data_IF_764939025713
#
_entry.id   IF_764939025713
#
_cell.length_a   1.000
_cell.length_b   1.000
_cell.length_c   1.000
_cell.angle_alpha   90.00
_cell.angle_beta   90.00
_cell.angle_gamma   90.00
#
_symmetry.space_group_name_H-M   'P 1'
#
loop_
_entity.id
_entity.type
_entity.pdbx_description
1 polymer ?
#
# COMPACT_ATOMS: atom_id res chain seq x y z
N UNK A 1 8.65 -4.49 -19.96
CA UNK A 1 8.02 -3.42 -19.59
C UNK A 1 7.55 -3.93 -17.48
N UNK A 2 7.53 -3.46 -17.00
CA UNK A 2 7.09 -3.38 -15.67
C UNK A 2 5.75 -3.99 -15.68
N UNK A 3 5.77 -4.78 -15.44
CA UNK A 3 4.42 -6.05 -14.41
C UNK A 3 3.88 -5.22 -13.76
N UNK A 4 2.66 -4.99 -13.40
CA UNK A 4 1.71 -4.94 -12.50
C UNK A 4 1.83 -5.82 -11.46
N UNK A 5 2.19 -5.51 -10.40
CA UNK A 5 2.35 -6.57 -9.24
C UNK A 5 0.61 -7.31 -8.84
N UNK A 6 1.31 -8.08 -8.91
CA UNK A 6 -0.41 -9.61 -8.51
C UNK A 6 -0.64 -8.80 -7.55
N UNK A 7 -2.02 -9.43 -6.83
CA UNK A 7 -2.80 -9.63 -5.47
C UNK A 7 -2.08 -10.08 -4.64
N UNK A 8 -1.81 -11.47 -4.80
CA UNK A 8 -0.81 -12.38 -4.08
C UNK A 8 0.32 -11.82 -2.89
N UNK A 9 1.08 -10.63 -4.01
CA UNK A 9 2.27 -9.90 -3.33
C UNK A 9 1.68 -9.01 -1.38
N UNK A 10 0.46 -8.73 -2.64
CA UNK A 10 -0.41 -7.69 -1.14
C UNK A 10 -1.21 -8.88 -0.10
N UNK A 11 -1.43 -9.73 -0.08
CA UNK A 11 -2.27 -10.62 0.49
C UNK A 11 -1.20 -11.11 1.34
N UNK A 12 -0.13 -10.79 2.00
CA UNK A 12 1.21 -11.18 3.04
C UNK A 12 0.81 -10.41 3.92
N UNK A 13 1.70 -10.99 5.04
CA UNK A 13 1.77 -9.95 6.38
C UNK A 13 2.24 -8.55 6.19
N UNK A 14 1.60 -7.21 6.66
CA UNK A 14 1.77 -6.24 6.72
C UNK A 14 3.31 -6.03 6.62
N UNK A 15 3.87 -6.47 7.71
CA UNK A 15 5.45 -6.64 7.66
C UNK A 15 6.36 -7.13 7.29
N UNK A 16 5.78 -7.71 6.04
CA UNK A 16 6.56 -8.35 4.55
C UNK A 16 6.13 -7.62 3.78
N UNK A 17 5.14 -7.03 3.50
CA UNK A 17 4.49 -6.32 2.27
C UNK A 17 5.51 -4.74 2.37
N UNK A 18 5.10 -3.62 3.71
CA UNK A 18 5.44 -2.58 3.51
C UNK A 18 7.21 -2.80 3.28
N UNK A 19 8.18 -3.13 3.87
CA UNK A 19 9.71 -2.91 3.02
C UNK A 19 9.65 -3.35 2.09
N UNK A 20 8.78 -4.59 1.25
CA UNK A 20 9.12 -5.04 -0.20
C UNK A 20 8.51 -4.31 -1.06
N UNK A 21 7.83 -2.85 -0.69
CA UNK A 21 7.45 -1.60 -1.64
C UNK A 21 8.53 -0.84 -1.71
N UNK A 22 9.78 -1.36 -0.90
CA UNK A 22 10.68 0.27 -1.19
C UNK A 22 11.73 -0.04 -2.57
N UNK A 23 11.58 0.76 -2.86
CA UNK A 23 12.02 1.13 -4.60
C UNK A 23 10.99 0.60 -5.73
N UNK A 24 9.79 -0.36 -5.10
CA UNK A 24 8.61 -0.36 -6.19
C UNK A 24 8.11 1.08 -6.97
N UNK A 25 7.54 0.95 -7.83
CA UNK A 25 6.82 2.01 -8.62
C UNK A 25 5.28 2.31 -8.63
N UNK A 26 5.19 3.12 -8.24
CA UNK A 26 3.33 3.99 -7.64
C UNK A 26 3.48 4.43 -9.51
N UNK A 27 2.52 4.13 -10.60
CA UNK A 27 1.91 4.66 -11.13
C UNK A 27 0.31 5.06 -11.35
N UNK A 28 0.36 6.59 -11.48
CA UNK A 28 -1.12 7.34 -12.12
C UNK A 28 -0.93 7.20 -13.38
N UNK A 29 -2.17 6.74 -13.79
CA UNK A 29 -2.70 7.13 -15.16
C UNK A 29 -4.11 8.40 -15.23
N UNK A 30 -3.79 9.27 -15.18
CA UNK A 30 -4.04 11.11 -15.44
C UNK A 30 -5.71 10.72 -16.40
N UNK A 31 -6.76 11.30 -16.65
CA UNK A 31 -7.41 11.74 -18.03
C UNK A 31 -6.41 11.88 -19.01
N UNK A 32 -7.23 11.08 -20.07
CA UNK A 32 -6.06 11.48 -21.04
C UNK A 32 -5.06 10.47 -21.41
N UNK A 33 -4.77 9.66 -20.58
CA UNK A 33 -3.78 8.04 -20.51
C UNK A 33 -2.11 8.96 -20.71
N UNK A 34 -2.13 9.94 -19.59
CA UNK A 34 -0.96 10.44 -19.22
C UNK A 34 -0.45 10.06 -18.03
N UNK A 35 0.80 9.04 -18.12
CA UNK A 35 1.56 8.11 -16.85
C UNK A 35 2.48 8.85 -16.18
N UNK A 36 1.68 9.23 -14.40
CA UNK A 36 2.73 10.00 -13.77
C UNK A 36 3.51 8.34 -13.35
N UNK A 37 4.51 8.49 -12.87
CA UNK A 37 5.88 7.33 -12.13
C UNK A 37 6.53 7.80 -11.54
N UNK A 38 6.41 7.34 -9.85
CA UNK A 38 6.99 7.48 -8.85
C UNK A 38 7.70 6.24 -8.05
N UNK A 39 8.73 6.63 -7.90
CA UNK A 39 9.31 5.34 -6.72
C UNK A 39 9.13 6.10 -5.05
N UNK A 40 8.40 4.58 -5.15
CA UNK A 40 8.54 4.30 -3.45
C UNK A 40 9.39 4.10 -2.29
N UNK A 41 9.93 5.66 -1.94
CA UNK A 41 11.15 5.76 -0.70
C UNK A 41 10.65 5.12 0.12
N UNK A 42 9.67 5.22 0.75
CA UNK A 42 9.25 4.89 2.92
C UNK A 42 7.98 4.08 2.37
N UNK A 43 7.50 3.42 3.76
CA UNK A 43 6.28 2.94 4.45
C UNK A 43 6.36 3.07 5.45
N UNK A 44 5.47 2.99 6.41
CA UNK A 44 4.92 2.72 7.11
C UNK A 44 3.63 1.26 7.24
N UNK A 45 3.82 0.54 8.22
CA UNK A 45 3.15 -0.54 8.20
C UNK A 45 2.18 -0.44 9.70
N UNK A 46 1.09 -0.65 9.47
CA UNK A 46 -0.14 -0.62 10.82
C UNK A 46 -0.42 -2.04 10.85
N UNK A 47 -0.86 -2.70 12.00
CA UNK A 47 -1.02 -4.17 12.32
C UNK A 47 -2.12 -3.99 13.22
N UNK A 48 -3.47 -3.53 11.96
CA UNK A 48 -4.73 -4.01 12.20
C UNK A 48 -4.97 -3.25 13.91
N UNK A 49 -6.16 -4.22 14.43
CA UNK A 49 -6.58 -3.45 15.88
C UNK A 49 -5.86 -3.98 16.91
N UNK A 50 -4.69 -4.48 16.66
CA UNK A 50 -3.67 -4.42 17.92
C UNK A 50 -2.72 -3.57 17.87
N UNK A 51 -2.48 -2.73 17.31
CA UNK A 51 -1.74 -1.44 16.89
C UNK A 51 -2.38 -0.55 16.93
N UNK A 52 -2.00 0.35 18.45
CA UNK A 52 -2.63 1.24 19.12
C UNK A 52 -3.17 2.72 17.67
N UNK A 53 -1.75 2.77 17.40
CA UNK A 53 -1.23 3.60 16.40
C UNK A 53 -2.48 3.68 15.14
N UNK A 54 -2.56 2.36 14.71
CA UNK A 54 -3.46 2.37 13.22
C UNK A 54 -5.14 2.42 13.87
N UNK A 55 -5.72 3.32 12.67
CA UNK A 55 -7.03 3.40 13.10
C UNK A 55 -8.13 2.19 13.09
N UNK A 56 -7.65 1.09 13.06
CA UNK A 56 -8.26 -0.32 13.44
C UNK A 56 -8.30 -0.67 14.81
N UNK A 57 -7.46 -0.25 15.43
CA UNK A 57 -7.50 -0.47 17.06
C UNK A 57 -8.62 0.18 17.50
N UNK A 58 -9.32 1.30 16.68
CA UNK A 58 -11.21 1.82 17.09
C UNK A 58 -12.31 0.76 16.40
N UNK A 59 -11.91 0.10 15.42
CA UNK A 59 -12.65 -1.16 14.71
C UNK A 59 -13.24 -0.40 13.97
N UNK A 60 -13.74 -1.02 13.11
CA UNK A 60 -14.28 -0.65 11.58
C UNK A 60 -15.30 0.61 11.54
N UNK A 61 -15.12 1.67 10.97
CA UNK A 61 -15.81 3.03 10.37
C UNK A 61 -16.16 2.77 9.24
N UNK A 62 -17.40 3.93 8.73
CA UNK A 62 -17.26 4.27 7.25
C UNK A 62 -15.94 4.91 6.70
N UNK A 63 -14.99 5.52 7.65
CA UNK A 63 -13.80 6.38 6.64
C UNK A 63 -12.38 5.18 6.44
N UNK A 64 -12.56 3.88 6.99
CA UNK A 64 -11.85 3.07 7.33
C UNK A 64 -11.87 1.35 6.72
N UNK A 65 -12.89 1.68 5.77
CA UNK A 65 -13.44 0.39 5.20
C UNK A 65 -12.67 0.08 3.67
#
# INVERSE_FOLDING_TARGET
MAERISRDFYCRDVLEVAPALLGMKLIRVMPGGMREVMVISETEAYKGSDDLACHASKGLTPRNR
#
